data_IF_568624870899
#
_entry.id   IF_568624870899
#
_cell.length_a   1.000
_cell.length_b   1.000
_cell.length_c   1.000
_cell.angle_alpha   90.00
_cell.angle_beta   90.00
_cell.angle_gamma   90.00
#
_symmetry.space_group_name_H-M   'P 1'
#
loop_
_entity.id
_entity.type
_entity.pdbx_description
1 polymer ?
#
# COMPACT_ATOMS: atom_id res chain seq x y z
N UNK A 1 -8.78 -1.73 18.01
CA UNK A 1 -8.99 -1.76 16.52
C UNK A 1 -8.36 -1.05 16.01
N UNK A 2 -7.62 -1.26 14.40
CA UNK A 2 -7.09 -1.25 13.42
C UNK A 2 -7.71 0.02 13.01
N UNK A 3 -6.67 1.22 12.29
CA UNK A 3 -7.65 2.18 12.18
C UNK A 3 -7.71 2.48 10.64
N UNK A 4 -6.42 1.44 10.08
CA UNK A 4 -6.23 1.08 8.67
C UNK A 4 -5.85 -0.14 8.42
N UNK A 5 -6.23 -1.31 7.97
CA UNK A 5 -5.43 -2.16 6.82
C UNK A 5 -4.95 -2.21 5.49
N UNK A 6 -4.21 -2.84 5.99
CA UNK A 6 -3.24 -2.70 4.18
C UNK A 6 -3.23 -4.25 3.89
N UNK A 7 -3.89 -5.24 3.61
CA UNK A 7 -3.94 -6.36 3.06
C UNK A 7 -3.64 -6.29 1.33
N UNK A 8 -2.68 -7.48 0.52
CA UNK A 8 -2.39 -7.38 -0.25
C UNK A 8 -3.85 -8.35 -0.84
N UNK A 9 -4.15 -8.67 -2.03
CA UNK A 9 -5.30 -9.19 -2.44
C UNK A 9 -5.32 -10.75 -1.96
N UNK A 10 -4.45 -11.85 -1.68
CA UNK A 10 -4.44 -12.80 -0.88
C UNK A 10 -5.16 -12.69 0.51
N UNK A 11 -4.11 -11.49 1.17
CA UNK A 11 -4.56 -10.85 2.58
C UNK A 11 -5.93 -10.72 2.56
N UNK A 12 -6.53 -10.08 1.81
CA UNK A 12 -7.74 -9.48 1.58
C UNK A 12 -8.77 -10.67 1.40
N UNK A 13 -9.01 -11.63 0.37
CA UNK A 13 -9.78 -12.99 -0.10
C UNK A 13 -9.65 -13.61 1.65
N UNK A 14 -8.72 -13.59 1.83
CA UNK A 14 -8.81 -14.76 3.39
C UNK A 14 -9.41 -13.72 4.75
N UNK A 15 -9.31 -12.70 4.29
CA UNK A 15 -10.03 -11.58 5.54
C UNK A 15 -11.70 -11.28 5.47
N UNK A 16 -11.54 -11.34 3.85
CA UNK A 16 -13.16 -10.83 3.86
C UNK A 16 -14.04 -12.50 3.55
N UNK A 17 -13.37 -13.82 3.09
CA UNK A 17 -13.58 -14.79 2.93
C UNK A 17 -14.29 -15.24 1.74
N UNK A 18 -13.53 -14.55 0.63
CA UNK A 18 -14.17 -14.66 -0.72
C UNK A 18 -12.90 -14.15 -1.66
N UNK A 19 -13.03 -15.07 -2.82
CA UNK A 19 -12.76 -14.75 -4.20
C UNK A 19 -12.35 -13.77 -4.50
N UNK A 20 -11.57 -12.45 -5.01
CA UNK A 20 -10.96 -11.46 -5.72
C UNK A 20 -10.65 -11.57 -7.18
N UNK A 21 -11.63 -11.24 -8.03
CA UNK A 21 -11.32 -11.63 -9.72
C UNK A 21 -11.60 -10.71 -10.62
N UNK A 22 -12.14 -9.78 -9.83
CA UNK A 22 -12.44 -8.18 -10.42
C UNK A 22 -12.36 -6.60 -9.44
N UNK A 23 -12.54 -6.20 -10.13
CA UNK A 23 -13.05 -4.78 -9.01
C UNK A 23 -13.88 -4.79 -8.38
N UNK A 24 -15.03 -5.05 -9.00
CA UNK A 24 -16.18 -5.37 -7.56
C UNK A 24 -15.99 -6.11 -6.70
N UNK A 25 -15.46 -7.11 -6.81
CA UNK A 25 -14.77 -8.23 -5.76
C UNK A 25 -13.99 -7.30 -4.89
N UNK A 26 -13.10 -6.62 -5.50
CA UNK A 26 -11.92 -6.02 -4.57
C UNK A 26 -13.15 -4.84 -3.71
N UNK A 27 -14.53 -4.33 -4.30
CA UNK A 27 -15.24 -3.27 -3.30
C UNK A 27 -16.24 -4.39 -2.00
N UNK A 28 -16.47 -5.09 -2.92
CA UNK A 28 -17.32 -6.38 -2.09
C UNK A 28 -16.64 -7.32 -0.45
N UNK A 29 -15.11 -7.11 -0.86
CA UNK A 29 -14.13 -7.73 0.13
C UNK A 29 -13.37 -6.50 0.69
N UNK A 30 -13.60 -5.34 1.07
CA UNK A 30 -13.29 -3.84 1.34
C UNK A 30 -14.23 -3.74 2.21
N UNK A 31 -15.58 -4.10 1.71
CA UNK A 31 -16.88 -3.62 2.78
C UNK A 31 -17.23 -4.81 3.81
N UNK A 32 -16.13 -6.52 3.35
CA UNK A 32 -16.53 -7.56 4.15
C UNK A 32 -15.75 -7.06 5.52
N UNK A 33 -13.57 -6.92 5.10
CA UNK A 33 -13.22 -6.29 5.52
C UNK A 33 -13.77 -5.11 6.58
N UNK A 34 -14.02 -4.16 6.41
CA UNK A 34 -14.62 -2.82 7.13
C UNK A 34 -15.46 -3.06 8.25
N UNK A 35 -16.33 -4.37 8.06
CA UNK A 35 -17.54 -4.85 9.27
C UNK A 35 -16.75 -5.59 10.03
N UNK A 36 -14.86 -6.07 10.03
CA UNK A 36 -14.23 -6.39 10.94
C UNK A 36 -13.48 -5.12 11.69
N UNK A 37 -13.80 -3.77 11.97
CA UNK A 37 -14.05 -2.69 12.82
C UNK A 37 -12.95 -1.97 12.03
N UNK A 38 -12.91 -1.99 11.04
CA UNK A 38 -11.70 -0.85 10.40
C UNK A 38 -11.95 0.17 10.19
N UNK A 39 -12.01 1.10 9.81
CA UNK A 39 -12.21 2.22 9.39
C UNK A 39 -11.79 2.70 8.12
N UNK A 40 -10.60 2.02 7.51
CA UNK A 40 -9.59 2.35 6.39
C UNK A 40 -9.38 0.99 6.09
N UNK A 41 -9.60 0.76 4.53
CA UNK A 41 -9.28 -0.83 4.53
C UNK A 41 -8.32 -0.21 3.04
N UNK A 42 -6.66 -0.58 2.80
CA UNK A 42 -6.15 0.03 1.79
C UNK A 42 -5.58 -1.87 0.73
N UNK A 43 -6.39 -1.74 -0.10
CA UNK A 43 -6.45 -3.25 -0.76
C UNK A 43 -4.82 -3.17 -2.13
N UNK A 44 -3.80 -3.90 -1.54
CA UNK A 44 -2.62 -3.73 -2.46
C UNK A 44 -2.84 -4.18 -3.37
N UNK A 45 -2.25 -4.17 -4.87
CA UNK A 45 -1.57 -5.17 -6.02
C UNK A 45 -2.85 -5.70 -6.76
N UNK A 46 -3.82 -4.88 -6.60
CA UNK A 46 -4.66 -5.22 -7.74
C UNK A 46 -4.44 -5.04 -9.25
N UNK A 47 -4.23 -6.46 -10.11
CA UNK A 47 -4.64 -6.69 -11.49
C UNK A 47 -5.20 -6.96 -12.12
N UNK A 48 -6.14 -6.18 -13.12
CA UNK A 48 -7.11 -6.49 -13.70
C UNK A 48 -7.03 -6.29 -15.20
N UNK A 49 -6.35 -7.07 -15.78
CA UNK A 49 -6.06 -6.72 -17.30
C UNK A 49 -4.69 -6.00 -17.53
N UNK A 50 -3.59 -5.95 -17.25
CA UNK A 50 -2.61 -4.95 -17.45
C UNK A 50 -1.16 -4.95 -16.95
N UNK A 51 0.35 -4.71 -16.80
CA UNK A 51 1.13 -4.53 -16.31
C UNK A 51 1.28 -3.56 -14.85
N UNK A 52 0.18 -2.98 -14.78
CA UNK A 52 0.11 -2.10 -13.62
C UNK A 52 -0.48 -2.48 -12.27
N UNK A 53 0.21 -2.06 -10.74
CA UNK A 53 -0.37 -2.69 -9.73
C UNK A 53 -1.18 -1.49 -9.13
N UNK A 54 -2.39 -1.01 -8.37
CA UNK A 54 -3.16 -0.47 -8.44
C UNK A 54 -3.80 -0.81 -7.24
N UNK A 55 -3.07 -0.09 -6.12
CA UNK A 55 -3.93 -0.30 -4.60
C UNK A 55 -4.85 0.47 -4.24
N UNK A 56 -6.31 0.35 -3.84
CA UNK A 56 -7.74 0.57 -3.73
C UNK A 56 -7.81 1.17 -1.78
N UNK A 57 -8.01 2.35 -2.06
CA UNK A 57 -8.40 3.01 -0.81
C UNK A 57 -10.05 2.94 -0.30
N UNK A 58 -10.59 2.74 0.53
CA UNK A 58 -11.56 2.63 1.15
C UNK A 58 -11.72 3.28 2.84
N UNK A 59 -12.52 3.87 2.73
CA UNK A 59 -13.66 3.89 4.06
C UNK A 59 -14.90 3.55 4.94
N UNK A 60 -15.19 3.11 5.57
CA UNK A 60 -16.19 2.16 6.23
C UNK A 60 -16.96 1.27 4.68
N UNK A 61 -16.18 0.78 4.23
CA UNK A 61 -16.51 -0.40 3.31
C UNK A 61 -16.56 0.59 1.59
N UNK A 62 -16.45 1.89 1.70
CA UNK A 62 -17.04 2.75 0.31
C UNK A 62 -15.32 3.50 -0.40
N UNK A 63 -15.14 3.48 -1.65
CA UNK A 63 -14.23 3.62 -2.63
C UNK A 63 -13.89 5.17 -2.44
N UNK A 64 -12.92 5.93 -1.93
CA UNK A 64 -12.11 6.72 -1.63
C UNK A 64 -11.51 7.50 -2.95
N UNK A 65 -10.55 6.31 -3.62
CA UNK A 65 -9.31 6.75 -4.06
C UNK A 65 -8.40 5.85 -4.73
N UNK A 66 -7.80 5.40 -5.48
CA UNK A 66 -6.68 4.47 -5.97
C UNK A 66 -5.34 5.15 -6.05
N UNK A 67 -4.13 4.15 -6.15
CA UNK A 67 -3.02 4.80 -6.60
C UNK A 67 -2.35 3.74 -7.08
N UNK A 68 -1.61 4.18 -8.39
CA UNK A 68 -1.06 3.52 -9.21
C UNK A 68 0.55 3.18 -8.94
N UNK A 69 0.92 1.88 -8.47
CA UNK A 69 2.01 1.23 -7.85
C UNK A 69 3.09 1.54 -9.13
N UNK A 70 3.85 1.75 -8.72
CA UNK A 70 5.78 1.98 -9.86
C UNK A 70 5.49 0.45 -9.72
N UNK A 71 5.82 0.36 -11.10
CA UNK A 71 6.64 -1.29 -11.69
C UNK A 71 8.08 -1.00 -11.98
N UNK A 72 8.73 -1.33 -10.52
CA UNK A 72 10.04 -1.14 -10.57
C UNK A 72 10.69 -2.70 -10.78
N UNK A 73 11.12 -3.26 -12.33
CA UNK A 73 11.98 -4.04 -12.00
C UNK A 73 12.95 -3.87 -11.53
N UNK A 74 12.97 -4.76 -10.15
CA UNK A 74 13.90 -5.38 -9.62
C UNK A 74 12.98 -6.71 -8.35
N UNK A 75 14.53 -6.85 -8.04
CA UNK A 75 14.04 -8.74 -6.94
C UNK A 75 14.17 -7.91 -5.39
N UNK A 76 14.36 -6.46 -5.64
CA UNK A 76 14.42 -5.82 -4.32
C UNK A 76 13.38 -5.91 -3.63
N UNK A 77 12.32 -6.52 -3.05
CA UNK A 77 10.80 -6.01 -2.80
C UNK A 77 10.74 -6.72 -1.27
N UNK A 78 11.62 -7.43 -0.82
CA UNK A 78 11.12 -7.81 0.37
C UNK A 78 11.38 -6.93 1.40
N UNK A 79 10.37 -6.63 2.44
CA UNK A 79 10.15 -5.72 3.13
C UNK A 79 9.16 -4.49 2.60
N UNK A 80 8.89 -4.56 1.99
CA UNK A 80 7.79 -3.02 0.95
C UNK A 80 6.73 -3.34 1.59
N UNK A 81 6.23 -4.39 2.09
CA UNK A 81 5.04 -4.48 2.71
C UNK A 81 4.56 -3.32 4.26
N UNK A 82 5.96 -4.06 5.05
CA UNK A 82 5.91 -3.53 6.08
C UNK A 82 6.78 -2.24 6.19
N UNK A 83 7.33 -1.72 5.44
CA UNK A 83 8.19 -0.26 4.83
C UNK A 83 6.80 0.56 4.78
N UNK A 84 5.73 0.11 4.08
CA UNK A 84 4.80 1.08 3.68
C UNK A 84 3.50 1.40 4.59
N UNK A 85 3.51 0.43 5.90
CA UNK A 85 2.53 0.41 6.92
C UNK A 85 3.25 1.37 7.72
N UNK A 86 4.72 1.54 7.91
CA UNK A 86 5.67 2.20 8.72
C UNK A 86 5.49 3.45 8.44
N UNK A 87 6.03 4.09 7.35
CA UNK A 87 5.74 5.56 6.58
C UNK A 87 4.36 5.89 6.82
N UNK A 88 3.34 5.04 6.37
CA UNK A 88 1.82 5.54 6.58
C UNK A 88 1.75 6.05 7.80
N UNK A 89 2.02 5.14 8.89
CA UNK A 89 1.95 5.41 10.43
C UNK A 89 2.93 6.65 10.45
N UNK A 90 3.76 6.91 10.22
CA UNK A 90 4.49 7.93 10.67
C UNK A 90 4.67 9.28 9.99
N UNK A 91 3.61 9.07 8.93
CA UNK A 91 2.86 10.56 8.60
C UNK A 91 1.64 10.74 9.31
N UNK A 92 1.04 9.71 9.50
CA UNK A 92 -0.45 9.88 10.49
C UNK A 92 -0.31 10.79 11.91
N UNK A 93 0.89 9.82 11.98
CA UNK A 93 1.23 10.43 13.35
C UNK A 93 1.87 12.43 13.76
N UNK A 94 1.89 12.98 12.23
CA UNK A 94 2.04 14.03 11.58
C UNK A 94 1.03 14.87 11.86
N UNK A 95 0.14 14.04 11.79
CA UNK A 95 -1.26 14.90 11.82
C UNK A 95 -2.12 14.68 10.01
N UNK A 96 -1.10 14.01 9.29
CA UNK A 96 -1.71 14.25 7.65
C UNK A 96 -2.69 13.44 8.11
N UNK A 97 -3.63 13.52 6.85
CA UNK A 97 -4.81 12.94 6.24
C UNK A 97 -4.68 11.72 5.62
N UNK A 98 -5.33 10.74 5.82
CA UNK A 98 -5.04 9.02 5.49
C UNK A 98 -4.88 9.21 3.84
N UNK A 99 -5.36 9.97 3.18
CA UNK A 99 -4.82 10.32 1.43
C UNK A 99 -3.50 10.77 1.31
N UNK A 100 -3.08 11.88 2.50
CA UNK A 100 -2.16 12.61 1.88
C UNK A 100 -0.80 11.38 2.53
N UNK A 101 -1.01 10.72 3.76
CA UNK A 101 0.00 10.28 4.61
C UNK A 101 0.19 8.24 3.22
N UNK A 102 -0.54 8.28 2.75
CA UNK A 102 -0.32 7.03 2.13
C UNK A 102 0.13 6.97 1.08
N UNK A 103 -0.57 8.27 0.28
CA UNK A 103 0.33 9.29 -1.52
C UNK A 103 2.14 9.33 -0.79
N UNK A 104 2.19 9.76 0.39
CA UNK A 104 3.79 9.90 0.71
C UNK A 104 4.26 9.10 0.95
N UNK A 105 4.05 7.89 1.55
CA UNK A 105 4.64 6.79 2.02
C UNK A 105 4.55 6.01 0.81
N UNK A 106 3.95 5.99 -0.16
CA UNK A 106 4.04 5.16 -1.33
C UNK A 106 4.99 6.06 -2.41
N UNK A 107 5.44 7.02 -2.40
CA UNK A 107 6.48 8.01 -3.01
C UNK A 107 7.74 7.70 -2.29
N UNK A 108 7.92 8.00 -1.11
CA UNK A 108 8.88 7.36 -0.09
C UNK A 108 9.15 5.77 -0.53
N UNK A 109 8.58 4.85 -0.32
CA UNK A 109 8.83 3.16 -0.88
C UNK A 109 9.00 3.23 -2.45
N UNK A 110 8.51 4.27 -2.98
CA UNK A 110 9.25 4.00 -4.63
C UNK A 110 10.40 4.24 -4.67
N UNK A 111 10.89 5.68 -4.05
CA UNK A 111 12.41 6.03 -4.11
C UNK A 111 13.32 5.02 -3.11
N UNK A 112 12.76 4.52 -1.71
CA UNK A 112 13.62 3.42 -1.25
C UNK A 112 14.10 2.34 -2.49
N UNK A 113 12.75 1.68 -3.33
CA UNK A 113 13.24 0.50 -3.93
C UNK A 113 13.74 0.84 -4.92
N UNK A 114 13.66 2.24 -5.65
CA UNK A 114 14.46 2.28 -6.45
C UNK A 114 16.32 2.58 -6.44
N UNK A 115 16.56 3.62 -5.11
CA UNK A 115 17.67 3.53 -4.36
C UNK A 115 18.58 2.30 -4.25
N UNK A 116 17.78 1.19 -3.80
CA UNK A 116 18.28 -0.29 -3.28
C UNK A 116 18.10 -0.64 -4.79
N UNK A 117 17.87 -0.35 -5.87
CA UNK A 117 18.35 -1.24 -7.15
C UNK A 117 19.19 -1.86 -7.01
N UNK A 118 20.62 -1.51 -7.10
CA UNK A 118 21.69 -2.02 -7.43
C UNK A 118 22.30 -3.08 -6.11
N UNK A 119 21.99 -3.22 -4.97
CA UNK A 119 22.21 -3.68 -3.62
C UNK A 119 22.03 -5.24 -4.06
N UNK A 120 23.15 -6.08 -4.16
CA UNK A 120 23.01 -7.67 -4.51
C UNK A 120 23.41 -8.59 -3.33
N UNK A 121 22.43 -8.43 -2.64
CA UNK A 121 21.96 -9.26 -1.16
C UNK A 121 20.42 -9.98 -1.62
N UNK A 122 20.78 -10.84 -2.25
CA UNK A 122 19.65 -11.71 -2.13
C UNK A 122 18.20 -11.50 -3.34
N UNK A 123 17.22 -11.28 -2.28
CA UNK A 123 15.76 -10.70 -2.89
C UNK A 123 16.07 -9.11 -2.33
N UNK A 124 17.72 -8.73 -1.80
CA UNK A 124 17.47 -7.66 -1.47
C UNK A 124 16.61 -6.79 -0.71
N UNK A 125 16.66 -5.65 0.77
CA UNK A 125 15.96 -5.01 1.16
C UNK A 125 15.82 -3.59 0.50
N UNK A 126 14.79 -2.99 0.32
CA UNK A 126 14.53 -1.78 0.31
C UNK A 126 15.61 -0.60 0.77
N UNK A 127 16.17 0.10 0.63
CA UNK A 127 17.13 1.60 1.08
C UNK A 127 16.29 2.34 1.97
N UNK A 128 16.41 2.27 3.01
CA UNK A 128 15.49 2.71 4.37
C UNK A 128 16.22 4.08 5.11
N UNK A 129 17.50 4.13 4.25
CA UNK A 129 18.41 5.61 4.14
C UNK A 129 17.79 6.34 2.88
N UNK A 130 17.14 6.55 2.50
CA UNK A 130 16.46 6.86 1.42
C UNK A 130 15.85 8.24 2.21
N UNK A 131 16.41 9.57 1.65
CA UNK A 131 15.92 10.87 1.76
C UNK A 131 15.09 11.36 0.80
N UNK A 132 13.63 11.72 1.18
CA UNK A 132 12.94 11.84 -0.22
C UNK A 132 13.37 13.59 0.10
N UNK A 133 14.08 14.22 -0.80
CA UNK A 133 14.38 15.46 -1.83
C UNK A 133 13.24 16.51 -1.42
N UNK A 134 12.18 16.11 -1.68
CA UNK A 134 11.10 16.94 -1.97
C UNK A 134 9.79 17.15 -0.79
N UNK A 135 10.08 16.51 0.15
CA UNK A 135 9.06 16.15 1.37
C UNK A 135 9.02 17.21 2.53
N UNK A 136 9.92 18.01 2.35
CA UNK A 136 10.45 19.22 3.45
C UNK A 136 9.67 20.32 3.16
N UNK A 137 8.43 20.35 2.08
CA UNK A 137 7.78 21.72 2.34
C UNK A 137 7.40 21.94 3.94
N UNK A 138 7.90 23.16 4.14
CA UNK A 138 7.65 23.45 5.66
C UNK A 138 6.00 23.77 5.89
#
# INVERSE_FOLDING_TARGET
>A
LATLLTPNIPEAEILAGMKIQNKEDIQNAALAISKLGSKYVLIKGGHFQGAEKIDYLFEDGKPITSYRGLSVNTRNTHGTGCTLSSAITSYLAREMDMNTAIAMAKTYLSGAILAGKDVQIGNGPVNHFYEPKALFIK
#
